data_IF_415962238615
#
_entry.id   IF_415962238615
#
_cell.length_a   1.000
_cell.length_b   1.000
_cell.length_c   1.000
_cell.angle_alpha   90.00
_cell.angle_beta   90.00
_cell.angle_gamma   90.00
#
_symmetry.space_group_name_H-M   'P 1'
#
loop_
_entity.id
_entity.type
_entity.pdbx_description
1 polymer ?
#
# COMPACT_ATOMS: atom_id res chain seq x y z
N UNK A 1 15.57 -9.66 -3.63
CA UNK A 1 16.33 -10.06 -2.60
C UNK A 1 17.66 -10.08 -1.68
N UNK A 2 18.53 -9.25 -2.46
CA UNK A 2 19.98 -8.84 -2.19
C UNK A 2 19.86 -8.30 -0.28
N UNK A 3 18.78 -7.02 -0.63
CA UNK A 3 18.76 -6.31 0.94
C UNK A 3 17.58 -6.86 1.48
N UNK A 4 16.70 -8.10 1.10
CA UNK A 4 16.16 -8.58 2.10
C UNK A 4 17.11 -9.37 3.20
N UNK A 5 18.04 -9.94 2.03
CA UNK A 5 19.16 -10.81 3.13
C UNK A 5 20.18 -10.28 3.79
N UNK A 6 20.70 -9.17 3.42
CA UNK A 6 21.45 -8.69 4.04
C UNK A 6 20.89 -7.70 5.59
N UNK A 7 21.50 -8.33 6.99
CA UNK A 7 21.13 -7.81 8.44
C UNK A 7 21.18 -6.28 8.48
N UNK A 8 21.98 -5.99 7.88
CA UNK A 8 22.74 -4.38 7.89
C UNK A 8 21.39 -3.38 7.92
N UNK A 9 20.32 -3.71 6.75
CA UNK A 9 19.36 -3.17 5.92
C UNK A 9 17.81 -3.23 7.29
N UNK A 10 17.44 -2.05 7.51
CA UNK A 10 16.47 -2.37 8.54
C UNK A 10 14.80 -2.02 7.62
N UNK A 11 15.02 -1.33 6.34
CA UNK A 11 14.18 -0.44 5.56
C UNK A 11 14.18 -0.55 4.32
N UNK A 12 13.37 -0.85 3.37
CA UNK A 12 13.33 -1.32 1.77
C UNK A 12 12.30 0.22 1.29
N UNK A 13 13.14 1.46 1.05
CA UNK A 13 12.09 3.02 0.63
C UNK A 13 12.29 2.12 -0.68
N UNK A 14 11.26 2.50 -1.69
CA UNK A 14 11.47 2.32 -2.76
C UNK A 14 11.51 3.94 -3.63
N UNK A 15 12.82 3.83 -4.53
CA UNK A 15 13.19 5.25 -5.13
C UNK A 15 12.23 6.11 -5.87
N UNK A 16 11.07 5.55 -6.65
CA UNK A 16 10.28 5.99 -7.03
C UNK A 16 8.75 5.38 -7.23
N UNK A 17 7.56 5.62 -7.68
CA UNK A 17 6.63 4.92 -8.38
C UNK A 17 6.86 4.55 -10.02
N UNK A 18 6.27 4.38 -10.99
CA UNK A 18 5.88 4.28 -12.26
C UNK A 18 5.46 3.00 -12.95
N UNK A 19 6.10 2.14 -12.63
CA UNK A 19 5.23 0.65 -13.61
C UNK A 19 6.21 -0.61 -13.45
N UNK A 20 5.75 -1.28 -13.14
CA UNK A 20 6.50 -2.88 -13.46
C UNK A 20 7.27 -3.52 -12.18
N UNK A 21 6.34 -3.26 -10.77
CA UNK A 21 6.56 -3.65 -9.66
C UNK A 21 6.01 -4.37 -9.66
N UNK A 22 4.74 -5.16 -10.15
CA UNK A 22 3.87 -6.42 -10.21
C UNK A 22 4.78 -7.72 -10.95
N UNK A 23 5.99 -7.80 -11.77
CA UNK A 23 6.96 -8.16 -12.17
C UNK A 23 7.86 -8.84 -11.47
N UNK A 24 8.04 -7.98 -10.27
CA UNK A 24 8.56 -8.75 -9.05
C UNK A 24 7.84 -9.97 -8.47
N UNK A 25 6.79 -9.62 -7.94
CA UNK A 25 5.99 -11.13 -6.91
C UNK A 25 6.60 -12.41 -7.58
N UNK A 26 6.86 -12.80 -8.87
CA UNK A 26 6.92 -14.15 -9.10
C UNK A 26 8.54 -14.74 -8.74
N UNK A 27 9.07 -13.39 -8.54
CA UNK A 27 11.10 -13.63 -8.21
C UNK A 27 11.56 -13.61 -6.96
N UNK A 28 10.24 -13.41 -5.78
CA UNK A 28 10.25 -13.36 -4.49
C UNK A 28 11.08 -14.77 -3.51
N UNK A 29 11.45 -14.74 -3.14
CA UNK A 29 11.28 -16.05 -1.86
C UNK A 29 10.79 -15.37 -0.47
N UNK A 30 9.26 -15.36 -0.38
CA UNK A 30 8.30 -15.34 0.24
C UNK A 30 8.49 -15.96 1.62
N UNK A 31 9.02 -16.98 2.02
CA UNK A 31 9.22 -17.71 3.23
C UNK A 31 10.28 -17.65 4.01
N UNK A 32 11.56 -16.90 2.44
CA UNK A 32 12.91 -16.09 3.95
C UNK A 32 12.36 -14.70 4.39
N UNK A 33 11.17 -13.84 3.95
CA UNK A 33 10.75 -12.21 3.49
C UNK A 33 9.84 -12.54 4.67
N UNK A 34 8.83 -13.38 5.42
CA UNK A 34 7.94 -13.66 6.30
C UNK A 34 8.87 -14.43 7.96
N UNK A 35 10.75 -15.13 7.33
CA UNK A 35 10.84 -14.99 8.36
C UNK A 35 12.07 -13.70 8.83
N UNK A 36 12.15 -12.92 8.08
CA UNK A 36 13.02 -11.44 8.10
C UNK A 36 11.97 -10.90 7.32
N UNK A 37 11.22 -10.57 8.54
CA UNK A 37 10.46 -8.66 7.91
C UNK A 37 11.64 -8.10 8.35
N UNK A 38 10.68 -6.88 7.21
CA UNK A 38 11.56 -5.52 7.38
C UNK A 38 10.63 -4.41 6.68
N UNK A 39 10.68 -2.93 7.42
CA UNK A 39 10.44 -2.35 6.95
C UNK A 39 10.37 -2.27 5.21
N UNK A 40 9.20 -2.18 4.41
CA UNK A 40 8.84 -2.19 3.24
C UNK A 40 8.12 -0.38 2.90
N UNK A 41 8.48 0.21 1.94
CA UNK A 41 7.70 1.80 1.78
C UNK A 41 7.67 1.93 0.41
N UNK A 42 6.85 2.55 0.01
CA UNK A 42 6.60 3.30 -0.88
C UNK A 42 5.03 4.04 -1.25
N UNK A 43 5.20 4.28 -2.73
CA UNK A 43 3.27 4.68 -3.10
C UNK A 43 3.23 4.31 -4.53
N UNK A 44 2.12 4.80 -5.08
CA UNK A 44 1.38 4.38 -6.60
C UNK A 44 1.66 2.93 -6.82
N UNK A 45 2.55 2.66 -7.82
CA UNK A 45 3.17 1.28 -8.63
C UNK A 45 3.81 0.34 -7.81
N UNK A 46 4.21 1.03 -6.43
CA UNK A 46 4.59 -0.41 -5.45
C UNK A 46 3.66 -0.70 -5.23
N UNK A 47 2.23 -0.23 -4.75
CA UNK A 47 0.97 -1.13 -4.37
C UNK A 47 0.89 -2.62 -4.75
N UNK A 48 1.64 -2.92 -5.73
CA UNK A 48 0.93 -4.47 -6.38
C UNK A 48 2.36 -5.18 -5.63
N UNK A 49 3.53 -4.74 -5.26
CA UNK A 49 4.37 -5.46 -4.41
C UNK A 49 3.97 -5.31 -3.49
N UNK A 50 3.18 -4.46 -2.08
CA UNK A 50 3.26 -3.97 -1.50
C UNK A 50 2.06 -4.97 -0.85
N UNK A 51 1.01 -5.25 -1.33
CA UNK A 51 -0.27 -6.26 -1.40
C UNK A 51 -0.05 -7.84 -1.69
N UNK A 52 1.11 -7.96 -2.44
CA UNK A 52 1.83 -9.06 -2.81
C UNK A 52 2.37 -9.71 -1.57
N UNK A 53 3.83 -9.08 -1.10
CA UNK A 53 4.30 -8.83 0.33
C UNK A 53 3.04 -9.32 1.55
N UNK A 54 2.05 -8.38 1.61
CA UNK A 54 1.10 -8.70 2.48
C UNK A 54 0.71 -10.43 2.36
N UNK A 55 -0.07 -10.81 1.37
CA UNK A 55 -0.61 -12.01 1.15
C UNK A 55 0.29 -12.76 1.01
N UNK A 56 1.40 -12.87 0.73
CA UNK A 56 2.17 -14.28 0.55
C UNK A 56 3.00 -14.04 1.37
N UNK A 57 3.76 -13.05 2.34
CA UNK A 57 4.49 -13.39 3.41
C UNK A 57 3.93 -12.35 5.23
N UNK A 58 2.71 -12.00 4.86
CA UNK A 58 2.14 -11.76 6.04
C UNK A 58 2.41 -10.19 6.31
N UNK A 59 3.68 -9.60 5.61
CA UNK A 59 4.41 -8.21 5.51
C UNK A 59 3.55 -7.43 5.61
N UNK A 60 3.90 -6.45 6.73
CA UNK A 60 3.37 -4.73 6.87
C UNK A 60 3.75 -3.80 5.93
N UNK A 61 3.43 -3.16 5.26
CA UNK A 61 4.53 -2.02 4.56
C UNK A 61 3.79 -0.75 4.69
N UNK A 62 4.13 0.00 4.52
CA UNK A 62 4.06 1.46 4.82
C UNK A 62 3.70 2.19 3.43
N UNK A 63 2.46 2.64 2.84
CA UNK A 63 2.13 3.33 1.88
C UNK A 63 2.24 5.25 2.17
N UNK A 64 2.82 5.76 1.27
CA UNK A 64 2.65 6.83 1.23
C UNK A 64 3.63 7.89 0.57
N UNK A 65 4.87 7.22 0.84
CA UNK A 65 5.98 7.98 -0.40
C UNK A 65 7.33 7.55 -0.37
N UNK A 66 7.88 7.96 -1.63
CA UNK A 66 8.93 7.84 -2.08
C UNK A 66 10.20 8.09 -1.80
N UNK A 67 11.50 7.94 -1.95
CA UNK A 67 12.74 8.34 -1.92
C UNK A 67 12.81 10.00 -2.64
N UNK A 68 11.84 9.74 -4.32
CA UNK A 68 11.85 10.95 -4.74
C UNK A 68 11.13 11.75 -4.17
N UNK A 69 10.33 11.79 -2.98
CA UNK A 69 9.32 12.69 -2.57
C UNK A 69 10.17 13.38 -1.44
N UNK A 70 10.94 12.28 -0.78
CA UNK A 70 11.50 12.97 0.16
C UNK A 70 12.49 13.94 -0.50
N UNK A 71 13.13 13.85 -1.50
CA UNK A 71 14.11 14.89 -2.15
C UNK A 71 13.60 16.41 -2.62
N UNK A 72 12.17 16.26 -2.59
CA UNK A 72 11.62 17.91 -2.93
C UNK A 72 10.86 18.31 -1.57
N UNK A 73 11.10 17.44 -0.86
CA UNK A 73 10.04 17.54 0.46
C UNK A 73 10.40 18.75 1.54
N UNK A 74 11.37 19.57 1.47
CA UNK A 74 12.84 20.54 1.88
C UNK A 74 11.56 21.47 2.66
N UNK A 75 10.64 21.67 2.94
CA UNK A 75 9.24 22.06 3.31
C UNK A 75 8.28 21.65 4.02
N UNK A 76 7.88 20.38 3.31
CA UNK A 76 6.64 19.44 3.83
C UNK A 76 6.78 18.82 5.49
N UNK A 77 6.48 19.58 6.79
CA UNK A 77 6.50 19.37 8.11
C UNK A 77 5.41 17.64 8.25
N UNK A 78 4.63 17.43 7.65
CA UNK A 78 3.97 16.27 7.52
C UNK A 78 4.77 15.22 7.22
N UNK A 79 5.57 15.39 6.27
CA UNK A 79 5.98 14.17 5.57
C UNK A 79 7.03 13.47 6.67
N UNK A 80 7.96 14.25 6.64
CA UNK A 80 8.94 14.23 8.02
C UNK A 80 8.22 13.34 9.21
N UNK A 81 7.43 14.03 9.76
CA UNK A 81 5.99 13.88 10.94
C UNK A 81 5.96 12.03 10.50
N UNK A 82 5.34 11.90 9.70
CA UNK A 82 4.50 10.63 8.96
C UNK A 82 5.42 9.18 8.97
N UNK A 83 6.81 9.89 8.62
CA UNK A 83 7.97 9.27 8.25
C UNK A 83 8.01 9.04 9.36
N UNK A 84 8.73 9.88 10.51
CA UNK A 84 9.32 9.61 11.65
C UNK A 84 8.28 8.35 12.58
N UNK A 85 7.10 8.83 12.81
CA UNK A 85 6.42 7.92 13.46
C UNK A 85 6.12 6.24 12.72
N UNK A 86 5.93 6.18 11.49
CA UNK A 86 6.19 4.86 10.97
C UNK A 86 7.69 4.19 11.01
N UNK A 87 8.70 4.83 10.68
CA UNK A 87 9.77 4.20 11.35
C UNK A 87 9.85 3.51 13.30
N UNK A 88 9.64 4.54 14.19
CA UNK A 88 9.37 4.39 15.07
C UNK A 88 7.79 3.25 15.72
N UNK A 89 7.33 2.96 15.11
CA UNK A 89 5.89 2.30 14.81
C UNK A 89 4.74 2.68 15.72
N UNK A 90 4.65 4.44 15.69
CA UNK A 90 3.94 5.24 16.68
C UNK A 90 2.77 5.40 15.55
N UNK A 91 1.20 5.15 16.06
CA UNK A 91 0.25 5.67 15.38
C UNK A 91 0.34 7.19 15.33
N UNK A 92 -0.31 7.29 13.85
CA UNK A 92 -0.88 8.84 13.25
C UNK A 92 -2.03 8.40 13.02
N UNK A 93 -3.22 9.68 13.54
CA UNK A 93 -3.97 10.03 13.55
C UNK A 93 -4.83 10.77 12.61
N UNK A 94 -5.29 10.79 11.18
CA UNK A 94 -5.71 11.76 10.42
C UNK A 94 -7.30 12.19 10.99
N UNK A 95 -6.82 13.68 11.00
CA UNK A 95 -7.66 15.04 11.51
C UNK A 95 -8.69 15.14 10.13
N UNK A 96 -8.19 15.17 8.85
CA UNK A 96 -8.98 15.85 7.67
C UNK A 96 -9.81 14.77 7.13
N UNK A 97 -10.39 15.41 6.17
CA UNK A 97 -11.39 14.62 5.76
C UNK A 97 -12.83 14.53 5.21
N UNK A 98 -13.45 14.48 4.40
CA UNK A 98 -15.13 14.87 4.68
C UNK A 98 -15.56 13.46 4.35
N UNK A 99 -16.39 13.06 5.36
CA UNK A 99 -17.64 11.91 5.64
C UNK A 99 -18.62 11.72 4.37
N UNK A 100 -18.07 10.85 3.82
CA UNK A 100 -19.31 10.84 2.51
C UNK A 100 -20.75 9.29 3.26
N UNK A 101 -20.27 8.76 4.48
CA UNK A 101 -20.82 8.03 4.82
C UNK A 101 -20.50 8.46 6.48
N UNK A 102 -21.44 8.02 7.26
CA UNK A 102 -21.65 8.33 8.75
C UNK A 102 -20.85 7.11 9.48
N UNK A 103 -20.60 6.95 10.25
CA UNK A 103 -20.23 5.81 10.89
C UNK A 103 -18.83 5.29 11.52
N UNK A 104 -18.97 4.38 12.55
CA UNK A 104 -17.52 4.12 13.08
C UNK A 104 -17.13 2.50 12.32
N UNK A 105 -15.64 1.89 12.26
CA UNK A 105 -15.41 0.81 11.43
C UNK A 105 -13.76 0.73 12.02
N UNK A 106 -13.98 -0.34 12.56
CA UNK A 106 -12.39 -0.90 12.42
C UNK A 106 -11.71 -1.85 12.08
N UNK A 107 -10.65 -2.05 11.65
CA UNK A 107 -9.94 -3.25 10.76
C UNK A 107 -8.80 -2.63 10.42
N UNK A 108 -8.31 -3.63 10.01
CA UNK A 108 -6.87 -3.81 9.17
C UNK A 108 -6.82 -3.01 8.24
N UNK A 109 -5.61 -1.68 7.99
CA UNK A 109 -5.97 -1.01 6.74
C UNK A 109 -5.20 -1.27 5.55
N UNK A 110 -5.51 -1.43 4.23
CA UNK A 110 -5.04 -2.02 3.54
C UNK A 110 -5.56 -1.31 2.32
N UNK A 111 -4.85 -1.31 1.09
CA UNK A 111 -5.15 -0.53 -0.13
C UNK A 111 -3.63 -0.08 -0.53
N UNK A 112 -4.24 1.26 -2.04
CA UNK A 112 -3.04 1.77 -2.39
C UNK A 112 -3.92 2.11 -3.79
N UNK A 113 -3.38 2.27 -4.72
CA UNK A 113 -3.36 2.65 -6.23
C UNK A 113 -4.57 1.82 -6.83
N UNK A 114 -5.33 2.19 -6.93
CA UNK A 114 -7.09 1.55 -7.89
C UNK A 114 -6.73 0.76 -8.81
N UNK A 115 -6.07 1.39 -9.34
CA UNK A 115 -5.32 0.31 -10.97
C UNK A 115 -4.67 -1.10 -10.48
N UNK A 116 -3.85 -0.80 -9.17
CA UNK A 116 -2.98 -1.84 -9.11
C UNK A 116 -3.40 -2.91 -8.07
N UNK A 117 -4.54 -2.37 -7.25
CA UNK A 117 -5.65 -3.11 -6.28
C UNK A 117 -6.22 -4.05 -7.38
N UNK A 118 -6.97 -3.49 -8.57
CA UNK A 118 -7.43 -4.23 -9.69
C UNK A 118 -6.66 -5.29 -10.24
N UNK A 119 -5.13 -4.72 -10.77
CA UNK A 119 -4.63 -5.46 -11.38
C UNK A 119 -4.44 -7.00 -10.59
N UNK A 120 -4.03 -6.62 -9.46
CA UNK A 120 -3.96 -8.12 -9.05
C UNK A 120 -5.53 -9.57 -8.54
N UNK A 121 -6.47 -8.78 -8.94
CA UNK A 121 -7.55 -9.42 -8.65
C UNK A 121 -7.58 -11.01 -9.43
N UNK A 122 -8.21 -11.98 -8.69
CA UNK A 122 -7.85 -13.29 -9.19
C UNK A 122 -6.99 -13.87 -9.36
N UNK A 123 -5.43 -13.17 -9.17
CA UNK A 123 -3.75 -13.78 -8.98
C UNK A 123 -3.74 -14.26 -7.55
N UNK A 124 -2.56 -15.41 -7.68
CA UNK A 124 -2.20 -15.45 -6.23
C UNK A 124 -1.67 -14.65 -5.40
N UNK A 125 -1.26 -13.08 -5.50
CA UNK A 125 -0.81 -12.10 -4.91
C UNK A 125 -2.29 -11.10 -4.02
N UNK A 126 -3.80 -11.75 -4.93
CA UNK A 126 -4.61 -11.05 -4.09
C UNK A 126 -5.02 -10.88 -2.67
N UNK A 127 -4.85 -9.96 -1.55
CA UNK A 127 -4.70 -10.01 -0.71
C UNK A 127 -5.96 -10.36 0.20
N UNK A 128 -6.66 -10.75 1.64
CA UNK A 128 -8.11 -11.21 1.74
C UNK A 128 -8.07 -9.36 2.27
N UNK A 129 -9.44 -8.75 1.65
CA UNK A 129 -10.35 -7.54 2.15
C UNK A 129 -11.28 -7.87 2.85
N UNK A 130 -11.66 -8.61 2.86
CA UNK A 130 -12.21 -9.41 4.38
C UNK A 130 -12.59 -8.89 5.64
N UNK A 131 -12.95 -7.99 6.38
CA UNK A 131 -12.77 -6.84 7.80
C UNK A 131 -11.84 -6.09 7.46
N UNK A 132 -11.33 -5.54 6.25
CA UNK A 132 -10.30 -4.63 6.34
C UNK A 132 -11.04 -3.20 6.16
N UNK A 133 -10.23 -2.15 6.20
CA UNK A 133 -11.11 -0.89 5.94
C UNK A 133 -9.57 -0.70 4.95
N UNK A 134 -10.18 -0.41 3.41
CA UNK A 134 -10.25 -0.23 2.49
C UNK A 134 -9.55 1.20 1.82
N UNK A 135 -7.76 1.97 1.92
CA UNK A 135 -8.13 3.16 1.44
C UNK A 135 -7.55 2.73 -0.29
N UNK A 136 -8.19 3.95 -0.50
CA UNK A 136 -7.78 3.66 -2.38
C UNK A 136 -7.36 4.85 -2.76
N UNK A 137 -6.71 4.96 -3.63
CA UNK A 137 -5.93 6.25 -4.27
C UNK A 137 -6.17 6.11 -5.72
N UNK A 138 -6.02 7.54 -6.41
CA UNK A 138 -5.71 7.11 -8.01
C UNK A 138 -5.31 8.78 -8.11
N UNK A 139 -4.75 8.81 -9.91
CA UNK A 139 -4.00 9.36 -10.20
C UNK A 139 -4.46 9.94 -11.35
N UNK A 140 -4.76 11.20 -12.11
CA UNK A 140 -4.84 11.28 -13.47
C UNK A 140 -5.46 10.44 -14.49
N UNK A 141 -6.77 9.58 -13.71
CA UNK A 141 -7.97 8.65 -14.47
C UNK A 141 -9.03 9.59 -14.47
N UNK A 142 -9.89 9.69 -15.71
CA UNK A 142 -10.97 9.91 -15.73
C UNK A 142 -12.07 9.51 -14.61
N UNK A 143 -12.88 10.12 -14.46
CA UNK A 143 -13.71 9.20 -13.63
C UNK A 143 -14.62 8.18 -13.51
N UNK A 144 -15.37 8.22 -14.63
CA UNK A 144 -15.93 6.57 -15.70
C UNK A 144 -14.74 5.52 -15.31
N UNK A 145 -13.40 5.92 -15.60
CA UNK A 145 -12.40 4.94 -15.02
C UNK A 145 -12.79 4.27 -13.84
N UNK A 146 -12.57 5.61 -13.18
CA UNK A 146 -12.76 4.98 -11.19
C UNK A 146 -13.82 4.37 -11.26
N UNK A 147 -14.83 5.17 -11.80
CA UNK A 147 -16.52 4.25 -11.08
C UNK A 147 -16.43 2.87 -11.94
N UNK A 148 -16.06 2.25 -12.70
CA UNK A 148 -15.43 0.89 -13.69
C UNK A 148 -14.61 0.49 -12.69
N UNK A 149 -13.40 0.67 -12.16
CA UNK A 149 -13.07 0.36 -10.66
C UNK A 149 -13.32 -0.24 -9.77
N UNK A 150 -14.62 0.74 -8.91
CA UNK A 150 -14.92 0.62 -8.32
C UNK A 150 -15.99 -0.25 -8.54
N UNK A 151 -16.81 -0.01 -9.32
CA UNK A 151 -18.32 -1.31 -9.89
C UNK A 151 -17.35 -2.70 -9.97
N UNK A 152 -16.42 -3.08 -10.49
CA UNK A 152 -15.82 -4.38 -10.84
C UNK A 152 -15.52 -4.73 -9.80
N UNK A 153 -14.73 -3.74 -8.30
CA UNK A 153 -14.56 -4.76 -6.97
C UNK A 153 -15.96 -4.55 -6.54
N UNK A 154 -17.13 -3.96 -6.33
CA UNK A 154 -18.00 -4.57 -5.78
C UNK A 154 -19.05 -5.92 -6.62
N UNK A 155 -18.77 -6.02 -7.51
CA UNK A 155 -19.42 -7.20 -8.02
C UNK A 155 -18.57 -8.58 -7.65
N UNK A 156 -17.61 -8.66 -6.85
CA UNK A 156 -16.95 -9.42 -6.20
C UNK A 156 -17.45 -9.87 -4.82
N UNK A 157 -18.50 -8.83 -4.50
CA UNK A 157 -19.52 -9.67 -2.75
C UNK A 157 -18.28 -8.57 -1.48
N UNK A 158 -17.61 -8.21 -1.93
CA UNK A 158 -16.25 -7.09 -0.93
C UNK A 158 -17.14 -5.60 -0.44
N UNK A 159 -17.93 -5.51 0.11
CA UNK A 159 -18.39 -4.59 0.92
C UNK A 159 -17.52 -3.85 1.89
N UNK A 160 -16.78 -2.36 1.41
CA UNK A 160 -16.04 -1.35 1.58
C UNK A 160 -16.83 0.03 2.17
N UNK A 161 -16.60 0.45 3.35
CA UNK A 161 -16.82 2.00 3.65
C UNK A 161 -15.25 3.03 3.30
N UNK A 162 -15.36 3.91 1.93
CA UNK A 162 -14.83 4.75 1.76
C UNK A 162 -15.03 5.55 2.79
N UNK A 163 -13.46 6.30 3.37
CA UNK A 163 -13.18 7.39 4.13
C UNK A 163 -12.42 8.59 3.00
#
# INVERSE_FOLDING_TARGET
MNFFKDPEVKALIATGGGYGSQRLLPLLDYDFIRAHPKIVMGFSDTTALQLGLLKKAGLISYTGFTLADTQNASSESLLEETLTLSLLGKPYEIKEGTPMCLGTVQGPLIGGNLDLIRALIGTSYQPNFEGSILLIEEVRQEPYKIDCGLSQRNRLGKHIFLI
#
